data_IF_586002569855
#
_entry.id   IF_586002569855
#
_cell.length_a   1.000
_cell.length_b   1.000
_cell.length_c   1.000
_cell.angle_alpha   90.00
_cell.angle_beta   90.00
_cell.angle_gamma   90.00
#
_symmetry.space_group_name_H-M   'P 1'
#
loop_
_entity.id
_entity.type
_entity.pdbx_description
1 polymer ?
#
# COMPACT_ATOMS: atom_id res chain seq x y z
N UNK A 1 -6.05 15.48 58.88
CA UNK A 1 -7.07 14.71 57.70
C UNK A 1 -6.94 15.80 56.87
N UNK A 2 -6.74 15.53 55.85
CA UNK A 2 -5.77 16.48 55.00
C UNK A 2 -6.56 16.23 53.20
N UNK A 3 -7.58 16.97 52.73
CA UNK A 3 -8.40 16.98 52.21
C UNK A 3 -7.73 16.94 50.70
N UNK A 4 -7.63 16.34 50.00
CA UNK A 4 -6.58 16.22 48.82
C UNK A 4 -8.19 16.58 47.61
N UNK A 5 -7.30 17.81 47.27
CA UNK A 5 -8.05 18.80 46.05
C UNK A 5 -8.16 18.04 45.08
N UNK A 6 -9.20 17.45 44.49
CA UNK A 6 -9.24 16.85 43.34
C UNK A 6 -8.91 18.10 41.98
N UNK A 7 -8.53 17.39 40.92
CA UNK A 7 -8.07 18.39 39.35
C UNK A 7 -8.98 19.42 39.36
N UNK A 8 -9.03 20.40 39.30
CA UNK A 8 -9.48 21.84 38.94
C UNK A 8 -10.28 21.51 37.75
N UNK A 9 -11.57 21.71 37.96
CA UNK A 9 -12.55 21.39 36.53
C UNK A 9 -12.33 22.04 35.09
N UNK A 10 -11.52 21.76 33.97
CA UNK A 10 -11.16 22.32 33.24
C UNK A 10 -12.53 22.30 31.99
N UNK A 11 -12.78 23.50 31.10
CA UNK A 11 -13.83 22.84 30.32
C UNK A 11 -13.29 21.94 29.14
N UNK A 12 -14.47 21.43 28.80
CA UNK A 12 -14.76 20.11 28.10
C UNK A 12 -14.31 21.05 26.92
N UNK A 13 -13.54 20.04 26.09
CA UNK A 13 -12.39 19.55 24.53
C UNK A 13 -13.34 19.12 23.80
N UNK A 14 -13.35 19.59 22.15
CA UNK A 14 -13.71 17.92 21.45
C UNK A 14 -12.98 17.12 21.52
N UNK A 15 -12.02 17.24 22.31
CA UNK A 15 -10.82 15.62 21.98
C UNK A 15 -11.25 15.39 23.38
N UNK A 16 -11.89 15.41 24.27
CA UNK A 16 -12.34 14.86 25.47
C UNK A 16 -13.71 14.28 25.32
N UNK A 17 -14.18 14.22 24.06
CA UNK A 17 -15.37 13.33 23.94
C UNK A 17 -15.05 12.34 23.17
N UNK A 18 -15.66 11.26 22.62
CA UNK A 18 -15.75 9.98 22.08
C UNK A 18 -17.45 9.10 21.99
N UNK A 19 -17.40 9.07 20.29
CA UNK A 19 -18.81 8.56 20.13
C UNK A 19 -18.15 6.90 19.46
N UNK A 20 -18.84 6.53 20.62
CA UNK A 20 -18.39 4.08 20.24
C UNK A 20 -19.66 4.01 19.64
N UNK A 21 -19.53 3.68 18.38
CA UNK A 21 -20.52 3.05 17.59
C UNK A 21 -20.19 1.39 17.60
N UNK A 22 -20.99 0.69 17.65
CA UNK A 22 -21.47 -0.85 17.54
C UNK A 22 -20.42 -1.45 16.31
N UNK A 23 -20.42 -0.42 15.11
CA UNK A 23 -20.42 -1.15 13.74
C UNK A 23 -20.03 0.47 12.75
N UNK A 24 -19.03 0.18 12.12
CA UNK A 24 -18.50 1.13 11.04
C UNK A 24 -19.50 1.40 10.15
N UNK A 25 -20.17 0.61 9.83
CA UNK A 25 -21.53 1.20 8.87
C UNK A 25 -22.33 2.54 9.65
N UNK A 26 -22.26 2.69 11.04
CA UNK A 26 -23.31 4.12 11.14
C UNK A 26 -22.20 4.99 11.21
N UNK A 27 -20.86 4.97 11.13
CA UNK A 27 -19.90 6.12 11.01
C UNK A 27 -20.32 6.82 9.69
N UNK A 28 -20.28 7.12 8.84
CA UNK A 28 -21.18 7.91 7.84
C UNK A 28 -22.13 9.11 8.32
N UNK A 29 -22.87 8.36 9.10
CA UNK A 29 -24.39 9.47 9.56
C UNK A 29 -23.93 9.91 10.49
N UNK A 30 -22.83 9.55 11.64
CA UNK A 30 -22.36 10.92 12.71
C UNK A 30 -21.74 11.56 12.12
N UNK A 31 -20.57 11.30 10.74
CA UNK A 31 -19.64 12.09 10.15
C UNK A 31 -20.32 13.17 9.60
N UNK A 32 -21.52 12.67 8.96
CA UNK A 32 -22.21 13.51 8.03
C UNK A 32 -23.07 14.61 9.30
N UNK A 33 -23.03 14.48 9.93
CA UNK A 33 -24.25 15.29 11.57
C UNK A 33 -23.26 16.38 12.15
N UNK A 34 -21.73 15.92 12.16
CA UNK A 34 -20.67 16.43 13.20
C UNK A 34 -20.33 17.61 11.76
N UNK A 35 -20.14 16.97 10.55
CA UNK A 35 -19.56 18.28 9.71
C UNK A 35 -20.83 19.16 9.45
N UNK A 36 -21.74 19.05 8.92
CA UNK A 36 -23.66 19.89 9.28
C UNK A 36 -23.38 20.89 10.68
N UNK A 37 -22.59 20.22 11.62
CA UNK A 37 -22.76 21.18 13.03
C UNK A 37 -21.54 22.19 13.07
N UNK A 38 -20.49 21.60 11.81
CA UNK A 38 -19.21 22.14 12.19
C UNK A 38 -18.36 21.73 13.23
N UNK A 39 -18.26 20.89 13.70
CA UNK A 39 -18.01 20.16 14.87
C UNK A 39 -16.48 19.15 14.54
N UNK A 40 -15.42 19.34 14.62
CA UNK A 40 -14.02 18.90 13.81
C UNK A 40 -14.38 17.61 14.89
N UNK A 41 -14.11 16.51 14.12
CA UNK A 41 -13.74 15.31 14.66
C UNK A 41 -12.69 14.60 13.71
N UNK A 42 -12.68 12.79 14.56
CA UNK A 42 -11.31 12.18 13.81
C UNK A 42 -12.50 10.98 13.53
N UNK A 43 -12.40 10.27 12.98
CA UNK A 43 -13.39 8.35 12.80
C UNK A 43 -11.75 7.45 12.63
N UNK A 44 -11.33 6.86 14.20
CA UNK A 44 -10.50 6.08 13.89
C UNK A 44 -11.27 4.64 13.05
N UNK A 45 -10.54 3.83 12.64
CA UNK A 45 -11.04 3.08 11.50
C UNK A 45 -11.98 3.16 10.59
N UNK A 46 -12.06 4.06 10.27
CA UNK A 46 -13.43 4.47 9.03
C UNK A 46 -13.06 3.54 7.75
N UNK A 47 -14.16 3.48 6.87
CA UNK A 47 -14.22 2.34 5.95
C UNK A 47 -13.47 3.01 4.48
N UNK A 48 -12.65 4.08 5.07
CA UNK A 48 -12.20 4.79 3.62
C UNK A 48 -10.67 4.24 3.78
N UNK A 49 -10.21 4.37 4.83
CA UNK A 49 -7.77 3.81 4.45
C UNK A 49 -7.97 2.92 3.83
N UNK A 50 -8.18 1.59 3.84
CA UNK A 50 -7.76 0.35 2.91
C UNK A 50 -8.20 0.82 1.28
N UNK A 51 -9.31 1.50 1.29
CA UNK A 51 -10.55 1.77 0.11
C UNK A 51 -9.31 2.63 -0.57
N UNK A 52 -8.35 3.62 -0.53
CA UNK A 52 -7.74 5.10 -1.08
C UNK A 52 -6.90 3.69 -2.22
N UNK A 53 -6.85 4.39 -3.51
CA UNK A 53 -6.23 4.01 -4.79
C UNK A 53 -5.14 3.36 -3.42
N UNK A 54 -3.75 4.97 -3.62
CA UNK A 54 -2.64 4.77 -2.96
C UNK A 54 -2.22 3.75 -2.02
N UNK A 55 -3.47 3.17 -1.12
CA UNK A 55 -2.87 2.55 -0.26
C UNK A 55 -3.07 0.99 -0.33
N UNK A 56 -4.15 0.17 -1.47
CA UNK A 56 -3.49 -0.60 -2.33
C UNK A 56 -2.60 -0.54 -3.27
N UNK A 57 -2.74 0.74 -3.96
CA UNK A 57 -1.14 0.39 -4.66
C UNK A 57 0.11 -0.15 -4.17
N UNK A 58 0.22 0.65 -2.48
CA UNK A 58 1.20 -0.07 -1.87
C UNK A 58 1.16 -0.99 -1.24
N UNK A 59 0.14 -1.97 -1.07
CA UNK A 59 -0.24 -3.13 -0.26
C UNK A 59 0.16 -4.02 -1.48
N UNK A 60 -0.33 -4.12 -2.77
CA UNK A 60 -0.36 -4.64 -3.82
C UNK A 60 1.08 -5.02 -4.50
N UNK A 61 1.72 -3.56 -4.05
CA UNK A 61 3.41 -3.45 -4.27
C UNK A 61 4.44 -4.35 -3.72
N UNK A 62 3.80 -4.47 -1.73
CA UNK A 62 4.38 -5.05 -1.14
C UNK A 62 4.16 -6.94 -1.12
N UNK A 63 3.03 -6.95 -1.64
CA UNK A 63 2.64 -8.45 -1.98
C UNK A 63 3.43 -8.87 -3.24
N UNK A 64 4.03 -8.06 -4.20
CA UNK A 64 4.82 -8.43 -5.26
C UNK A 64 6.83 -8.71 -4.46
N UNK A 65 6.40 -7.88 -3.77
CA UNK A 65 7.72 -7.80 -3.59
C UNK A 65 7.98 -9.44 -1.96
N UNK A 66 6.91 -9.21 -1.60
CA UNK A 66 6.92 -10.64 -0.63
C UNK A 66 7.14 -11.90 -1.30
N UNK A 67 6.52 -12.03 -2.60
CA UNK A 67 6.62 -12.78 -3.30
C UNK A 67 6.99 -12.74 -4.92
N UNK A 68 7.65 -12.46 -4.85
CA UNK A 68 7.85 -11.98 -6.68
C UNK A 68 7.93 -13.37 -7.93
N UNK A 69 7.70 -14.68 -7.17
CA UNK A 69 7.13 -15.70 -8.55
C UNK A 69 5.77 -15.65 -8.58
N UNK A 70 5.00 -14.70 -7.87
CA UNK A 70 3.26 -14.41 -8.64
C UNK A 70 3.56 -13.51 -9.54
N UNK A 71 3.25 -14.42 -10.86
CA UNK A 71 3.63 -13.88 -12.36
C UNK A 71 2.21 -12.60 -12.22
N UNK A 72 1.17 -12.61 -11.48
CA UNK A 72 0.08 -11.72 -11.63
C UNK A 72 0.44 -10.27 -10.64
N UNK A 73 0.78 -10.68 -9.42
CA UNK A 73 0.89 -9.59 -8.42
C UNK A 73 2.34 -8.99 -8.99
N UNK A 74 3.14 -9.41 -9.36
CA UNK A 74 4.19 -8.93 -10.24
C UNK A 74 4.14 -8.22 -11.53
N UNK A 75 3.08 -8.90 -12.42
CA UNK A 75 2.81 -7.72 -13.50
C UNK A 75 2.21 -6.59 -13.47
N UNK A 76 1.15 -6.67 -11.99
CA UNK A 76 0.79 -5.20 -11.32
C UNK A 76 1.36 -4.37 -11.46
N UNK A 77 3.22 -4.41 -9.95
CA UNK A 77 3.41 -3.91 -9.58
C UNK A 77 5.03 -3.20 -11.03
N UNK A 78 5.14 -4.37 -12.02
CA UNK A 78 5.88 -3.58 -13.29
C UNK A 78 4.96 -2.39 -14.03
N UNK A 79 3.76 -2.99 -14.31
CA UNK A 79 2.63 -1.94 -14.82
C UNK A 79 2.19 -0.35 -13.65
N UNK A 80 2.40 -0.61 -12.52
CA UNK A 80 2.35 0.82 -11.53
C UNK A 80 3.15 2.30 -11.82
N UNK A 81 2.58 3.33 -11.86
CA UNK A 81 3.29 4.26 -12.01
C UNK A 81 4.99 4.27 -11.23
N UNK A 82 5.10 3.37 -10.73
CA UNK A 82 6.15 3.22 -10.08
C UNK A 82 7.46 2.82 -10.44
N UNK A 83 7.26 2.28 -11.78
CA UNK A 83 8.26 1.07 -12.74
C UNK A 83 7.59 1.50 -14.31
N UNK A 84 6.04 1.61 -14.35
CA UNK A 84 5.66 2.07 -15.53
C UNK A 84 6.19 0.82 -17.36
N UNK A 85 6.11 0.06 -16.80
CA UNK A 85 6.43 -1.01 -17.66
C UNK A 85 5.43 -0.46 -18.88
N UNK A 86 5.64 -0.44 -20.10
CA UNK A 86 4.39 -1.01 -21.26
C UNK A 86 3.45 -2.30 -21.23
N UNK A 87 2.78 -2.15 -21.64
CA UNK A 87 1.70 -3.07 -21.80
C UNK A 87 2.32 -4.03 -22.79
N UNK A 88 2.92 -3.58 -23.93
CA UNK A 88 3.62 -3.90 -25.35
C UNK A 88 5.12 -5.10 -24.09
N UNK A 89 5.63 -4.61 -23.51
CA UNK A 89 6.59 -4.94 -22.88
C UNK A 89 5.94 -5.79 -21.62
N UNK A 90 5.75 -5.82 -21.28
CA UNK A 90 4.47 -6.95 -20.07
C UNK A 90 3.97 -7.78 -21.37
N UNK A 91 3.42 -7.73 -22.40
CA UNK A 91 2.77 -9.08 -23.28
C UNK A 91 4.01 -9.77 -23.37
N UNK A 92 5.14 -8.84 -23.71
CA UNK A 92 6.75 -10.13 -24.76
C UNK A 92 7.09 -10.00 -23.39
N UNK A 93 7.52 -10.19 -21.84
CA UNK A 93 7.72 -10.83 -20.81
C UNK A 93 6.58 -12.26 -21.13
N UNK A 94 5.42 -11.86 -20.98
CA UNK A 94 4.98 -12.88 -20.78
C UNK A 94 5.04 -13.71 -22.26
N UNK A 95 5.03 -13.55 -23.18
CA UNK A 95 5.08 -14.56 -24.29
C UNK A 95 6.23 -14.78 -23.79
N UNK A 96 7.85 -14.50 -23.51
CA UNK A 96 9.14 -15.33 -23.51
C UNK A 96 9.18 -16.26 -22.13
N UNK A 97 8.08 -16.07 -21.41
CA UNK A 97 7.86 -17.29 -20.08
C UNK A 97 7.16 -18.33 -20.52
N UNK A 98 6.08 -17.80 -21.32
CA UNK A 98 5.61 -19.24 -21.97
C UNK A 98 6.37 -20.44 -22.52
N UNK A 99 7.55 -19.77 -23.40
CA UNK A 99 8.93 -20.83 -24.08
C UNK A 99 9.93 -20.87 -22.84
N UNK A 100 10.10 -20.56 -21.94
CA UNK A 100 11.10 -20.92 -20.79
C UNK A 100 10.15 -21.18 -19.89
N UNK A 101 10.06 -22.19 -19.46
CA UNK A 101 9.17 -22.66 -18.61
C UNK A 101 9.45 -22.20 -17.08
N UNK A 102 9.25 -21.21 -16.36
CA UNK A 102 10.04 -20.73 -15.16
C UNK A 102 8.78 -19.38 -15.22
N UNK A 103 8.84 -18.37 -13.87
CA UNK A 103 8.18 -17.56 -14.06
C UNK A 103 8.65 -15.93 -14.54
N UNK A 104 7.58 -15.28 -14.82
CA UNK A 104 7.51 -13.87 -14.76
C UNK A 104 8.93 -12.99 -14.27
N UNK A 105 9.16 -13.54 -12.98
CA UNK A 105 10.67 -12.99 -12.50
C UNK A 105 12.23 -13.06 -13.36
N UNK A 106 12.01 -14.70 -13.55
CA UNK A 106 13.17 -14.81 -14.11
C UNK A 106 13.27 -14.68 -15.50
N UNK A 107 12.55 -14.35 -16.29
CA UNK A 107 12.27 -14.01 -17.62
C UNK A 107 12.58 -12.40 -17.32
N UNK A 108 12.27 -11.52 -16.64
CA UNK A 108 12.89 -10.26 -16.08
C UNK A 108 14.36 -10.13 -15.79
N UNK A 109 14.67 -11.13 -15.23
CA UNK A 109 16.09 -11.49 -15.13
C UNK A 109 17.33 -11.83 -15.71
N UNK A 110 16.86 -12.72 -16.52
CA UNK A 110 17.36 -13.08 -17.80
C UNK A 110 17.82 -12.07 -18.92
N UNK A 111 16.47 -10.85 -19.06
CA UNK A 111 17.22 -9.22 -19.72
C UNK A 111 16.79 -10.53 -21.26
N UNK A 112 16.45 -11.61 -21.68
CA UNK A 112 16.51 -12.29 -23.02
C UNK A 112 15.34 -11.87 -23.84
N UNK A 113 14.34 -10.77 -23.24
CA UNK A 113 13.23 -10.20 -24.11
C UNK A 113 13.96 -9.02 -24.97
N UNK A 114 13.73 -8.96 -26.37
CA UNK A 114 13.72 -7.32 -27.39
C UNK A 114 12.91 -6.57 -26.54
N UNK A 115 13.13 -5.59 -25.95
CA UNK A 115 12.17 -4.58 -25.29
C UNK A 115 12.45 -2.97 -25.92
N UNK A 116 11.77 -2.28 -25.37
CA UNK A 116 12.11 -0.95 -26.15
C UNK A 116 13.29 -0.13 -25.58
N UNK A 117 14.09 0.86 -25.80
CA UNK A 117 15.34 1.34 -25.16
C UNK A 117 14.79 1.91 -23.64
N UNK A 118 14.06 2.08 -23.70
CA UNK A 118 12.86 2.39 -22.42
C UNK A 118 12.55 1.60 -21.76
N UNK A 119 11.63 1.08 -21.96
CA UNK A 119 10.93 -0.13 -21.37
C UNK A 119 11.86 -1.08 -20.82
N UNK A 120 13.86 -1.32 -21.32
CA UNK A 120 14.78 -1.62 -21.01
C UNK A 120 15.22 -1.28 -19.81
N UNK A 121 15.11 -0.02 -19.93
CA UNK A 121 16.02 0.74 -18.73
C UNK A 121 14.68 0.47 -17.26
N UNK A 122 13.90 0.55 -17.65
CA UNK A 122 12.69 0.58 -16.55
C UNK A 122 12.50 -0.92 -16.32
N UNK A 123 13.05 -1.65 -16.89
CA UNK A 123 13.17 -3.25 -16.77
C UNK A 123 14.18 -3.67 -15.47
N UNK A 124 15.26 -3.24 -16.09
CA UNK A 124 16.51 -3.13 -15.48
C UNK A 124 16.64 -2.69 -13.75
N UNK A 125 15.79 -1.28 -14.35
CA UNK A 125 15.59 -0.78 -12.68
C UNK A 125 14.85 -1.24 -11.71
N UNK A 126 13.59 -1.79 -12.34
CA UNK A 126 12.59 -2.66 -11.36
C UNK A 126 13.63 -4.06 -11.06
N UNK A 127 14.05 -4.78 -11.35
CA UNK A 127 14.95 -5.58 -11.02
C UNK A 127 15.56 -5.58 -10.11
N UNK A 128 16.33 -4.03 -10.13
CA UNK A 128 17.31 -3.69 -8.67
C UNK A 128 16.92 -3.55 -7.75
N UNK A 129 15.34 -2.63 -7.49
CA UNK A 129 15.03 -2.29 -6.83
C UNK A 129 14.13 -3.32 -6.19
N UNK A 130 13.67 -4.61 -6.99
CA UNK A 130 12.91 -5.46 -6.34
C UNK A 130 13.83 -6.47 -5.88
N UNK A 131 14.81 -6.63 -5.83
CA UNK A 131 16.12 -7.29 -4.99
C UNK A 131 16.87 -6.67 -4.23
N UNK A 132 16.48 -5.54 -3.86
CA UNK A 132 16.84 -4.82 -2.67
C UNK A 132 16.46 -5.00 -1.98
N UNK A 133 14.67 -4.50 -2.23
CA UNK A 133 13.48 -4.23 -1.09
C UNK A 133 13.08 -6.02 -0.82
N UNK A 134 13.48 -6.81 -1.25
CA UNK A 134 13.13 -8.29 -1.45
C UNK A 134 14.47 -8.50 -0.08
N UNK A 135 14.97 -8.60 0.09
CA UNK A 135 16.37 -8.96 0.49
C UNK A 135 16.50 -8.25 2.16
N UNK A 136 15.28 -7.20 2.18
CA UNK A 136 14.72 -6.65 3.23
C UNK A 136 13.73 -6.95 3.94
N UNK A 137 12.93 -7.97 2.94
CA UNK A 137 11.63 -8.76 3.51
C UNK A 137 12.14 -9.67 4.72
N UNK A 138 11.23 -9.89 5.58
CA UNK A 138 11.37 -11.02 6.53
C UNK A 138 13.35 -10.47 7.67
N UNK A 139 13.60 -8.97 7.43
CA UNK A 139 14.88 -8.96 8.27
C UNK A 139 14.27 -7.15 8.93
N UNK A 140 13.11 -6.82 8.74
CA UNK A 140 12.85 -5.47 9.24
C UNK A 140 11.36 -5.29 9.45
N UNK A 141 10.74 -5.14 10.32
CA UNK A 141 9.11 -5.22 10.70
C UNK A 141 8.60 -3.68 9.85
N UNK A 142 7.26 -4.19 9.40
CA UNK A 142 6.73 -3.02 8.53
C UNK A 142 7.20 -1.51 9.46
N UNK A 143 7.26 -1.67 10.97
CA UNK A 143 7.28 -0.40 11.52
C UNK A 143 8.65 0.50 11.19
N UNK A 144 9.23 -0.73 11.04
CA UNK A 144 10.88 -0.09 10.83
C UNK A 144 11.05 0.59 9.07
N UNK A 145 9.70 0.61 8.62
CA UNK A 145 10.10 0.93 7.27
C UNK A 145 9.38 2.14 6.48
N UNK A 146 8.53 3.19 8.09
CA UNK A 146 8.12 4.06 8.30
C UNK A 146 8.70 5.32 9.15
#
# INVERSE_FOLDING_TARGET
PQVGIGPQARRITYGDIAILCRASTSFGAYEDALERAGVPFLTVAGRGFYQRAEIRDLLNALQALADPTDDLVLAGLLRSPALALSDEALYRLAQARETSAGSLWETLQNNQVQLSSQDTQRASRAVKLIQVLHGQVGRTTVADLL
#
